data_IF_601307763981
#
_entry.id   IF_601307763981
#
_cell.length_a   1.000
_cell.length_b   1.000
_cell.length_c   1.000
_cell.angle_alpha   90.00
_cell.angle_beta   90.00
_cell.angle_gamma   90.00
#
_symmetry.space_group_name_H-M   'P 1'
#
loop_
_entity.id
_entity.type
_entity.pdbx_description
1 polymer ?
#
# COMPACT_ATOMS: atom_id res chain seq x y z
N UNK A 1 28.98 -29.01 57.23
CA UNK A 1 30.10 -30.05 56.70
C UNK A 1 30.02 -30.06 55.07
N UNK A 2 30.64 -29.08 54.83
CA UNK A 2 32.11 -29.67 53.86
C UNK A 2 32.14 -30.09 52.52
N UNK A 3 32.18 -29.39 51.48
CA UNK A 3 33.83 -29.20 50.99
C UNK A 3 33.24 -28.40 49.57
N UNK A 4 33.77 -27.62 49.48
CA UNK A 4 33.71 -26.50 47.91
C UNK A 4 35.47 -27.60 47.49
N UNK A 5 35.71 -27.92 45.92
CA UNK A 5 36.72 -26.88 45.74
C UNK A 5 36.67 -26.55 43.98
N UNK A 6 36.34 -25.46 43.73
CA UNK A 6 37.57 -25.02 42.79
C UNK A 6 37.78 -25.80 41.67
N UNK A 7 37.85 -25.39 40.15
CA UNK A 7 38.47 -25.79 39.21
C UNK A 7 38.37 -24.65 38.33
N UNK A 8 39.03 -24.57 37.51
CA UNK A 8 39.57 -24.08 36.19
C UNK A 8 38.98 -23.65 35.46
N UNK A 9 39.25 -21.67 34.77
CA UNK A 9 38.92 -21.21 33.38
C UNK A 9 39.80 -22.21 31.98
N UNK A 10 39.20 -22.30 31.04
CA UNK A 10 40.24 -22.69 30.01
C UNK A 10 40.29 -21.32 29.41
N UNK A 11 41.60 -21.52 29.09
CA UNK A 11 41.87 -20.26 27.92
C UNK A 11 41.43 -20.19 26.62
N UNK A 12 41.50 -19.09 26.06
CA UNK A 12 40.84 -18.43 24.89
C UNK A 12 41.90 -19.11 23.84
N UNK A 13 40.94 -19.90 22.50
CA UNK A 13 42.42 -19.91 21.12
C UNK A 13 42.75 -18.56 20.49
N UNK A 14 43.66 -18.66 20.09
CA UNK A 14 44.54 -17.97 18.99
C UNK A 14 43.43 -17.97 17.53
N UNK A 15 42.66 -17.02 17.46
CA UNK A 15 42.31 -16.83 16.42
C UNK A 15 42.46 -15.82 15.49
N UNK A 16 43.57 -15.20 15.50
CA UNK A 16 44.01 -14.11 15.36
C UNK A 16 44.93 -13.76 14.46
N UNK A 17 45.74 -14.76 14.38
CA UNK A 17 46.46 -14.93 13.25
C UNK A 17 46.17 -14.66 11.42
N UNK A 18 45.50 -15.68 11.65
CA UNK A 18 45.07 -16.42 10.13
C UNK A 18 44.06 -15.35 9.74
N UNK A 19 43.36 -14.56 10.17
CA UNK A 19 42.63 -13.19 9.92
C UNK A 19 43.87 -12.46 9.57
N UNK A 20 45.06 -12.06 9.66
CA UNK A 20 45.48 -10.81 9.70
C UNK A 20 46.35 -11.72 7.96
N UNK A 21 46.25 -12.91 7.80
CA UNK A 21 47.05 -13.60 6.34
C UNK A 21 45.91 -13.57 5.31
N UNK A 22 44.54 -13.55 5.76
CA UNK A 22 43.65 -13.35 4.58
C UNK A 22 43.52 -11.94 3.99
N UNK A 23 43.40 -10.94 5.26
CA UNK A 23 43.57 -9.94 4.39
C UNK A 23 44.76 -8.99 3.66
N UNK A 24 45.75 -9.58 3.81
CA UNK A 24 46.77 -9.21 3.18
C UNK A 24 47.05 -9.83 1.70
N UNK A 25 46.51 -10.32 1.86
CA UNK A 25 46.51 -11.75 0.28
C UNK A 25 45.28 -10.95 -0.67
N UNK A 26 44.29 -10.53 0.20
CA UNK A 26 43.57 -9.29 -1.03
C UNK A 26 43.87 -8.12 -1.38
N UNK A 27 44.56 -7.21 -0.73
CA UNK A 27 45.09 -6.28 -0.76
C UNK A 27 46.16 -6.24 -1.95
N UNK A 28 46.76 -7.34 -1.75
CA UNK A 28 48.06 -7.58 -2.87
C UNK A 28 46.87 -7.92 -4.83
N UNK A 29 46.17 -8.47 -4.86
CA UNK A 29 45.36 -8.90 -6.19
C UNK A 29 44.40 -7.41 -6.61
N UNK A 30 44.29 -6.23 -5.66
CA UNK A 30 43.75 -5.03 -6.32
C UNK A 30 44.23 -4.10 -6.82
N UNK A 31 45.60 -4.26 -6.66
CA UNK A 31 46.59 -3.32 -7.46
C UNK A 31 46.84 -3.38 -8.66
N UNK A 32 46.44 -4.49 -9.34
CA UNK A 32 47.05 -5.25 -10.90
C UNK A 32 45.95 -4.80 -11.61
N UNK A 33 44.50 -4.61 -11.38
CA UNK A 33 43.60 -4.42 -12.09
C UNK A 33 43.07 -3.21 -12.60
N UNK A 34 43.46 -2.32 -11.45
CA UNK A 34 43.21 -0.70 -11.30
C UNK A 34 43.29 -0.07 -12.71
N UNK A 35 45.20 -0.31 -13.40
CA UNK A 35 45.17 0.25 -14.14
C UNK A 35 45.22 0.01 -15.59
N UNK A 36 44.46 -1.11 -15.62
CA UNK A 36 44.13 -1.52 -17.26
C UNK A 36 42.70 -0.65 -17.93
N UNK A 37 41.65 -0.59 -16.62
CA UNK A 37 40.51 -0.14 -16.70
C UNK A 37 40.53 1.39 -17.05
N UNK A 38 41.62 2.37 -16.78
CA UNK A 38 41.55 3.32 -16.39
C UNK A 38 42.38 4.06 -18.38
N UNK A 39 42.77 3.13 -18.77
CA UNK A 39 43.30 3.59 -19.98
C UNK A 39 41.89 3.39 -21.37
N UNK A 40 41.29 2.75 -21.18
CA UNK A 40 39.85 2.32 -22.30
C UNK A 40 38.69 3.05 -22.51
N UNK A 41 38.69 4.11 -20.78
CA UNK A 41 37.26 5.44 -20.61
C UNK A 41 37.56 6.92 -21.72
N UNK A 42 38.82 7.18 -22.43
CA UNK A 42 38.88 8.05 -22.85
C UNK A 42 38.58 8.30 -24.79
N UNK A 43 37.15 7.75 -25.24
CA UNK A 43 36.69 8.09 -26.52
C UNK A 43 35.26 7.69 -26.50
N UNK A 44 34.82 9.01 -26.72
CA UNK A 44 33.04 8.88 -26.87
C UNK A 44 32.39 9.49 -25.89
N UNK A 45 31.97 10.42 -26.28
CA UNK A 45 30.57 11.38 -25.56
C UNK A 45 29.21 10.73 -26.66
N UNK A 46 28.73 10.09 -25.48
CA UNK A 46 27.46 9.63 -25.60
C UNK A 46 26.89 9.81 -24.46
N UNK A 47 25.90 11.08 -24.12
CA UNK A 47 25.06 11.04 -23.23
C UNK A 47 23.98 10.11 -23.02
N UNK A 48 24.00 8.90 -22.53
CA UNK A 48 22.80 7.82 -22.42
C UNK A 48 22.46 8.31 -20.98
N UNK A 49 21.07 8.91 -21.02
CA UNK A 49 20.97 9.39 -19.37
C UNK A 49 20.06 7.94 -19.02
N UNK A 50 20.98 7.38 -18.17
CA UNK A 50 20.25 6.42 -17.18
C UNK A 50 19.00 6.36 -17.09
N UNK A 51 17.94 6.17 -17.89
CA UNK A 51 16.81 5.93 -17.66
C UNK A 51 17.16 4.82 -16.15
N UNK A 52 16.18 5.15 -15.27
CA UNK A 52 16.00 4.07 -14.25
C UNK A 52 14.80 3.55 -14.69
N UNK A 53 14.56 2.40 -15.31
CA UNK A 53 13.66 1.64 -15.28
C UNK A 53 13.04 1.29 -14.15
N UNK A 54 12.47 2.23 -13.93
CA UNK A 54 11.39 1.71 -13.18
C UNK A 54 10.50 0.50 -13.88
N UNK A 55 10.71 -0.77 -13.48
CA UNK A 55 9.79 -1.91 -13.20
C UNK A 55 8.84 -1.41 -12.88
N UNK A 56 8.02 -1.32 -14.37
CA UNK A 56 6.31 -1.08 -14.41
C UNK A 56 6.06 -2.66 -14.14
N UNK A 57 5.74 -2.87 -13.25
CA UNK A 57 5.25 -4.16 -13.00
C UNK A 57 3.84 -3.92 -13.86
N UNK A 58 3.57 -5.05 -14.68
CA UNK A 58 2.54 -4.65 -15.67
C UNK A 58 1.21 -5.05 -14.61
N UNK A 59 0.69 -3.91 -14.09
CA UNK A 59 -0.40 -3.68 -13.76
C UNK A 59 -1.56 -4.05 -14.69
N UNK A 60 -2.51 -5.14 -14.44
CA UNK A 60 -3.74 -5.52 -14.95
C UNK A 60 -4.49 -4.06 -15.00
N UNK A 61 -5.02 -3.78 -15.96
CA UNK A 61 -6.18 -2.37 -16.64
C UNK A 61 -7.03 -2.55 -15.23
N UNK A 62 -7.52 -1.05 -14.84
CA UNK A 62 -7.95 -0.54 -13.93
C UNK A 62 -10.09 -0.77 -14.71
N UNK A 63 -10.44 -1.69 -14.01
CA UNK A 63 -11.72 -1.67 -13.69
C UNK A 63 -12.98 -1.01 -12.64
N UNK A 64 -13.72 -0.05 -13.32
CA UNK A 64 -14.74 0.79 -12.06
C UNK A 64 -15.75 0.52 -12.16
N UNK A 65 -16.11 -0.15 -10.92
CA UNK A 65 -17.35 -0.38 -10.63
C UNK A 65 -18.01 0.33 -9.87
N UNK A 66 -19.25 1.19 -10.91
CA UNK A 66 -20.50 2.01 -10.16
C UNK A 66 -21.37 1.63 -10.13
N UNK A 67 -22.08 2.14 -8.25
CA UNK A 67 -23.13 1.74 -8.08
C UNK A 67 -24.28 2.61 -8.41
N UNK A 68 -25.27 1.91 -9.24
CA UNK A 68 -26.28 3.08 -9.97
C UNK A 68 -27.78 2.58 -9.50
N UNK A 69 -28.84 3.11 -9.11
CA UNK A 69 -28.87 4.27 -9.00
C UNK A 69 -27.28 5.22 -7.74
N UNK A 70 -27.19 6.58 -7.86
CA UNK A 70 -26.53 7.41 -6.62
C UNK A 70 -27.52 6.51 -5.64
N UNK A 71 -26.72 6.95 -4.62
CA UNK A 71 -27.65 7.19 -3.47
C UNK A 71 -27.78 8.30 -3.28
N UNK A 72 -29.12 7.99 -2.09
CA UNK A 72 -29.58 9.63 -1.79
C UNK A 72 -30.07 8.83 -0.41
N UNK A 73 -29.70 10.09 0.45
CA UNK A 73 -30.21 10.16 2.14
C UNK A 73 -30.32 11.69 2.60
N UNK A 74 -31.36 11.21 3.58
CA UNK A 74 -31.88 12.92 4.64
C UNK A 74 -30.88 12.73 5.42
N UNK A 75 -30.52 14.09 5.83
CA UNK A 75 -29.66 14.28 7.37
C UNK A 75 -30.60 15.82 7.56
N UNK A 76 -30.08 15.52 9.11
CA UNK A 76 -30.98 16.70 9.42
C UNK A 76 -29.98 17.69 9.39
N UNK A 77 -29.66 19.16 9.52
CA UNK A 77 -29.32 20.61 9.85
C UNK A 77 -29.44 21.79 10.50
N UNK A 78 -29.04 21.34 11.70
CA UNK A 78 -30.10 23.01 12.81
C UNK A 78 -32.09 22.59 12.57
N UNK A 79 -32.15 22.00 12.75
CA UNK A 79 -33.42 21.59 12.32
C UNK A 79 -34.63 21.50 11.18
N UNK A 80 -33.16 21.72 9.87
CA UNK A 80 -33.75 21.58 8.67
C UNK A 80 -33.14 20.57 7.82
N UNK A 81 -34.06 19.41 7.45
CA UNK A 81 -34.17 18.53 6.63
C UNK A 81 -33.12 18.53 5.33
N UNK A 82 -32.03 17.92 5.16
CA UNK A 82 -31.21 18.20 4.28
C UNK A 82 -31.07 16.90 3.10
N UNK A 83 -30.61 16.98 1.82
CA UNK A 83 -30.46 15.70 1.15
C UNK A 83 -29.20 15.97 0.84
N UNK A 84 -28.75 14.65 0.56
CA UNK A 84 -27.12 14.15 0.17
C UNK A 84 -27.42 13.01 -1.19
N UNK A 85 -26.84 13.59 -2.46
CA UNK A 85 -27.04 12.32 -3.47
C UNK A 85 -25.23 12.43 -3.45
N UNK A 86 -24.57 11.08 -3.76
CA UNK A 86 -23.48 10.70 -3.89
C UNK A 86 -23.39 9.72 -4.94
N UNK A 87 -23.02 9.54 -6.10
CA UNK A 87 -22.15 8.25 -6.74
C UNK A 87 -20.93 7.73 -6.50
N UNK A 88 -20.86 6.58 -6.09
CA UNK A 88 -19.70 5.97 -5.93
C UNK A 88 -19.30 5.30 -6.77
N UNK A 89 -18.36 5.31 -7.01
CA UNK A 89 -17.32 4.06 -7.69
C UNK A 89 -15.84 3.24 -7.32
N UNK A 90 -16.07 2.43 -7.65
CA UNK A 90 -15.15 1.65 -6.78
C UNK A 90 -13.89 0.73 -7.76
N UNK A 91 -13.03 1.03 -7.58
CA UNK A 91 -11.73 0.12 -8.66
C UNK A 91 -10.89 -1.05 -7.87
N UNK A 92 -10.89 -1.51 -9.07
CA UNK A 92 -10.24 -2.75 -8.87
C UNK A 92 -9.82 -3.38 -9.62
N UNK A 93 -8.25 -3.57 -10.05
CA UNK A 93 -7.54 -4.43 -11.53
C UNK A 93 -8.05 -6.33 -11.02
N UNK A 94 -8.77 -6.85 -10.23
CA UNK A 94 -9.10 -8.23 -10.14
C UNK A 94 -10.22 -8.52 -10.58
N UNK A 95 -10.15 -9.19 -11.61
CA UNK A 95 -11.69 -10.02 -12.63
C UNK A 95 -12.46 -10.82 -11.30
N UNK A 96 -11.90 -11.68 -10.72
CA UNK A 96 -12.97 -11.66 -9.46
C UNK A 96 -13.44 -10.93 -8.51
N UNK A 97 -12.74 -9.96 -7.99
CA UNK A 97 -12.87 -9.02 -6.99
C UNK A 97 -14.08 -8.38 -7.76
N UNK A 98 -14.27 -8.08 -8.94
CA UNK A 98 -15.24 -7.34 -9.71
C UNK A 98 -16.24 -7.95 -9.68
N UNK A 99 -16.40 -9.31 -9.83
CA UNK A 99 -17.25 -10.34 -10.21
C UNK A 99 -18.32 -10.00 -8.72
N UNK A 100 -17.41 -10.25 -7.42
CA UNK A 100 -17.78 -10.83 -6.04
C UNK A 100 -18.27 -9.11 -5.61
N UNK A 101 -17.85 -7.79 -6.30
CA UNK A 101 -18.42 -6.69 -5.90
C UNK A 101 -20.26 -6.70 -6.52
N UNK A 102 -19.82 -6.86 -8.00
CA UNK A 102 -21.14 -7.02 -8.62
C UNK A 102 -22.45 -7.93 -7.97
N UNK A 103 -21.88 -9.31 -7.42
CA UNK A 103 -23.17 -10.46 -6.56
C UNK A 103 -23.20 -10.03 -5.53
N UNK A 104 -22.47 -9.31 -4.37
CA UNK A 104 -23.09 -8.82 -3.12
C UNK A 104 -23.21 -7.16 -3.18
N UNK A 105 -23.73 -6.83 -4.22
CA UNK A 105 -24.16 -5.06 -4.71
C UNK A 105 -25.32 -4.83 -3.79
N UNK A 106 -26.20 -5.56 -3.61
CA UNK A 106 -27.00 -5.71 -2.46
C UNK A 106 -26.94 -4.73 -1.02
N UNK A 107 -25.82 -5.88 -0.49
CA UNK A 107 -25.54 -5.97 0.41
C UNK A 107 -24.50 -4.70 0.72
N UNK A 108 -23.32 -4.34 -0.42
CA UNK A 108 -22.72 -3.55 -0.20
C UNK A 108 -23.48 -2.07 -0.58
N UNK A 109 -24.64 -1.70 -1.44
CA UNK A 109 -25.71 -0.66 -1.63
C UNK A 109 -26.08 -0.65 0.22
N UNK A 110 -26.60 -1.45 0.70
CA UNK A 110 -27.59 -1.29 1.97
C UNK A 110 -26.13 -0.88 3.11
N UNK A 111 -24.80 -1.43 3.36
CA UNK A 111 -24.01 -0.83 4.14
C UNK A 111 -23.36 0.51 4.05
N UNK A 112 -23.34 0.97 2.57
CA UNK A 112 -22.66 2.29 2.37
C UNK A 112 -23.89 3.21 2.53
N UNK A 113 -24.96 3.13 2.40
CA UNK A 113 -26.21 4.04 2.46
C UNK A 113 -26.28 4.06 3.94
N UNK A 114 -26.48 3.26 5.23
CA UNK A 114 -26.29 3.19 6.37
C UNK A 114 -25.06 4.16 6.77
N UNK A 115 -23.75 3.83 6.18
CA UNK A 115 -22.62 5.15 6.35
C UNK A 115 -23.04 6.16 6.24
N UNK A 116 -23.54 6.69 4.86
CA UNK A 116 -23.76 7.86 4.65
C UNK A 116 -25.11 8.45 4.97
N UNK A 117 -26.29 7.88 5.76
CA UNK A 117 -27.00 7.99 6.29
C UNK A 117 -26.43 8.59 7.76
N UNK A 118 -25.84 7.95 8.29
CA UNK A 118 -24.77 8.58 10.21
C UNK A 118 -24.60 9.62 9.89
N UNK A 119 -23.94 10.34 8.76
CA UNK A 119 -23.20 11.43 8.55
C UNK A 119 -24.11 13.14 8.76
N UNK A 120 -23.08 14.06 9.56
CA UNK A 120 -23.70 14.90 9.81
C UNK A 120 -23.39 16.06 8.57
N UNK A 121 -23.84 17.24 8.50
CA UNK A 121 -23.47 18.34 7.34
C UNK A 121 -22.13 18.82 7.69
N UNK A 122 -21.53 19.12 9.02
CA UNK A 122 -20.72 19.48 9.81
C UNK A 122 -19.13 18.74 9.39
N UNK A 123 -19.49 17.51 9.07
CA UNK A 123 -18.39 16.36 9.27
C UNK A 123 -18.02 16.53 7.55
N UNK A 124 -19.07 16.38 6.66
CA UNK A 124 -19.35 16.34 5.32
C UNK A 124 -18.82 17.61 4.07
N UNK A 125 -19.12 18.51 4.89
CA UNK A 125 -19.30 20.08 4.43
C UNK A 125 -17.48 20.40 4.25
N UNK A 126 -16.64 19.88 4.55
CA UNK A 126 -15.20 20.31 4.39
C UNK A 126 -14.28 18.73 3.83
N UNK A 127 -13.40 19.20 3.07
CA UNK A 127 -12.48 18.55 2.59
C UNK A 127 -12.18 17.19 3.03
N UNK A 128 -11.50 17.73 3.97
CA UNK A 128 -10.96 16.27 5.37
C UNK A 128 -12.21 16.15 5.66
N UNK A 129 -13.42 16.26 5.67
CA UNK A 129 -14.72 15.20 6.08
C UNK A 129 -15.00 14.14 4.87
N UNK A 130 -14.91 14.76 4.10
CA UNK A 130 -15.49 13.84 2.65
C UNK A 130 -14.16 13.48 2.21
N UNK A 131 -12.95 13.31 3.03
CA UNK A 131 -11.68 12.47 2.41
C UNK A 131 -11.75 11.33 3.47
N UNK A 132 -12.31 11.41 4.88
CA UNK A 132 -12.16 10.49 5.78
C UNK A 132 -13.58 9.31 5.38
N UNK A 133 -14.34 10.09 5.27
CA UNK A 133 -15.86 9.29 4.60
C UNK A 133 -15.61 8.72 3.81
N UNK A 134 -14.69 9.10 2.47
CA UNK A 134 -14.34 7.93 1.43
C UNK A 134 -13.65 6.93 1.99
N UNK A 135 -12.51 6.96 2.97
CA UNK A 135 -11.47 5.88 3.66
C UNK A 135 -12.94 5.01 4.48
N UNK A 136 -14.06 5.22 4.97
CA UNK A 136 -14.54 4.68 5.46
C UNK A 136 -15.92 4.14 5.23
N UNK A 137 -16.03 4.80 3.61
CA UNK A 137 -16.88 3.79 2.67
C UNK A 137 -16.03 2.40 2.10
N UNK A 138 -14.50 3.05 1.72
CA UNK A 138 -13.61 1.95 1.20
C UNK A 138 -13.57 0.73 2.90
N UNK A 139 -13.34 1.21 3.14
CA UNK A 139 -13.37 -0.09 4.55
C UNK A 139 -14.49 -0.94 4.40
N UNK A 140 -16.11 -0.46 4.92
CA UNK A 140 -16.56 -1.65 4.67
C UNK A 140 -16.87 -1.83 2.92
N UNK A 141 -16.66 -1.31 1.61
CA UNK A 141 -16.39 -2.23 0.90
C UNK A 141 -15.40 -3.40 1.89
N UNK A 142 -14.65 -3.18 1.87
CA UNK A 142 -13.21 -4.27 1.95
C UNK A 142 -13.69 -5.01 3.80
N UNK A 143 -14.98 -4.58 4.49
CA UNK A 143 -15.36 -5.61 5.19
C UNK A 143 -16.47 -6.58 4.84
N UNK A 144 -17.44 -5.86 3.27
CA UNK A 144 -18.28 -7.38 3.10
C UNK A 144 -17.43 -8.21 2.22
N UNK A 145 -16.47 -7.73 1.32
CA UNK A 145 -15.41 -8.61 0.70
C UNK A 145 -14.72 -9.46 1.39
N UNK A 146 -14.48 -9.28 2.46
CA UNK A 146 -13.37 -9.77 3.61
C UNK A 146 -14.64 -10.75 3.90
N UNK A 147 -15.45 -10.81 4.74
CA UNK A 147 -16.67 -11.26 4.89
C UNK A 147 -17.51 -12.60 3.67
N UNK A 148 -17.24 -12.51 3.04
CA UNK A 148 -17.26 -13.01 1.36
C UNK A 148 -16.24 -13.96 1.05
N UNK A 149 -15.25 -14.26 1.85
CA UNK A 149 -14.02 -14.30 1.52
C UNK A 149 -13.17 -14.26 0.50
N UNK A 150 -13.27 -13.00 -0.19
CA UNK A 150 -12.44 -12.38 -1.19
C UNK A 150 -11.06 -11.66 -0.35
N UNK A 151 -10.95 -11.06 -1.27
CA UNK A 151 -9.30 -10.55 -0.97
C UNK A 151 -9.32 -8.87 -0.66
N UNK A 152 -9.76 -8.22 -0.03
CA UNK A 152 -9.90 -6.61 0.09
C UNK A 152 -8.93 -5.65 -0.05
N UNK A 153 -7.46 -6.66 -0.09
CA UNK A 153 -6.58 -5.43 -1.06
C UNK A 153 -6.64 -5.50 -2.03
N UNK A 154 -7.50 -6.27 -2.90
CA UNK A 154 -7.41 -6.10 -4.58
C UNK A 154 -8.65 -5.04 -4.53
N UNK A 155 -9.54 -4.46 -3.75
CA UNK A 155 -10.61 -3.13 -4.03
C UNK A 155 -9.31 -2.07 -3.53
N UNK A 156 -8.92 -1.26 -4.78
CA UNK A 156 -7.51 -0.64 -4.51
C UNK A 156 -8.17 0.96 -3.97
N UNK A 157 -9.02 1.40 -4.32
CA UNK A 157 -9.66 2.68 -4.54
C UNK A 157 -11.34 2.42 -4.35
N UNK A 158 -12.14 3.91 -3.89
CA UNK A 158 -13.23 4.43 -3.84
C UNK A 158 -13.34 5.52 -4.34
N UNK A 159 -14.02 6.25 -4.98
CA UNK A 159 -14.54 7.34 -5.21
C UNK A 159 -16.00 8.06 -5.39
N UNK A 160 -16.06 9.37 -4.96
CA UNK A 160 -17.31 9.86 -4.94
C UNK A 160 -17.17 10.47 -6.19
N UNK A 161 -18.03 10.10 -7.19
CA UNK A 161 -17.76 10.78 -8.64
C UNK A 161 -18.74 11.91 -8.83
N UNK A 162 -19.96 11.67 -7.78
CA UNK A 162 -20.58 13.22 -7.72
C UNK A 162 -21.43 13.14 -6.01
N UNK A 163 -21.23 14.50 -5.78
CA UNK A 163 -21.55 14.69 -4.16
C UNK A 163 -21.92 15.79 -3.86
N UNK A 164 -23.33 16.33 -3.99
CA UNK A 164 -24.18 16.87 -4.29
C UNK A 164 -25.40 17.16 -2.41
N UNK A 165 -24.94 18.23 -1.80
CA UNK A 165 -25.64 18.89 -0.68
C UNK A 165 -27.01 19.55 -1.25
N UNK A 166 -27.92 19.76 -0.92
CA UNK A 166 -28.76 20.49 -1.11
C UNK A 166 -29.90 20.79 0.41
#
# INVERSE_FOLDING_TARGET
MSDAPAGEAPTAPAKSKMLVIVLCSVLAAGAAGAGVFFMTSKKGDHKEASEEAHADEHKLPATYLKFDPPFVVNFENRGTMRFLQVSVEVMTRDPATAELIRQHDPKLRNDLLMLLGSQTYETISTREGKERLRGEALKVVHDVITAEGGKPEKVEQLYFTSFVMQ
#
